data_IF_429449381720
#
_entry.id   IF_429449381720
#
_cell.length_a   1.000
_cell.length_b   1.000
_cell.length_c   1.000
_cell.angle_alpha   90.00
_cell.angle_beta   90.00
_cell.angle_gamma   90.00
#
_symmetry.space_group_name_H-M   'P 1'
#
loop_
_entity.id
_entity.type
_entity.pdbx_description
1 polymer ?
#
# COMPACT_ATOMS: atom_id res chain seq x y z
N UNK A 1 8.21 1.34 -19.27
CA UNK A 1 8.19 1.98 -17.98
C UNK A 1 7.61 1.49 -16.83
N UNK A 2 7.60 1.39 -16.08
CA UNK A 2 6.68 0.81 -14.80
C UNK A 2 5.77 1.85 -14.48
N UNK A 3 4.78 2.16 -14.81
CA UNK A 3 4.19 3.17 -13.85
C UNK A 3 3.99 3.24 -12.43
N UNK A 4 4.05 4.15 -11.79
CA UNK A 4 3.87 3.89 -10.30
C UNK A 4 2.49 3.92 -9.85
N UNK A 5 1.24 4.70 -10.40
CA UNK A 5 -0.03 4.42 -10.59
C UNK A 5 -0.42 3.08 -10.47
N UNK A 6 -0.01 2.28 -11.69
CA UNK A 6 -0.55 0.86 -11.76
C UNK A 6 0.23 0.08 -10.91
N UNK A 7 1.31 0.34 -10.60
CA UNK A 7 1.94 -0.37 -8.72
C UNK A 7 0.96 0.12 -7.97
N UNK A 8 0.63 0.98 -7.64
CA UNK A 8 -0.84 1.12 -6.57
C UNK A 8 -2.21 1.15 -6.69
N UNK A 9 -2.55 0.86 -7.74
CA UNK A 9 -3.44 -0.21 -7.97
C UNK A 9 -3.41 -1.78 -7.96
N UNK A 10 -2.36 -1.76 -8.11
CA UNK A 10 -2.43 -3.30 -7.83
C UNK A 10 -2.24 -3.25 -6.28
N UNK A 11 -1.40 -2.61 -5.37
CA UNK A 11 -1.03 -2.69 -3.95
C UNK A 11 -3.13 -2.67 -3.64
N UNK A 12 -3.68 -1.42 -4.18
CA UNK A 12 -4.68 -1.34 -3.76
C UNK A 12 -5.80 -2.45 -3.66
N UNK A 13 -5.85 -3.24 -5.05
CA UNK A 13 -6.55 -4.31 -4.84
C UNK A 13 -6.48 -5.65 -4.14
N UNK A 14 -5.02 -5.64 -4.02
CA UNK A 14 -4.66 -6.47 -2.53
C UNK A 14 -5.01 -6.49 -1.62
N UNK A 15 -4.43 -5.22 -0.83
CA UNK A 15 -5.01 -4.58 -0.18
C UNK A 15 -6.74 -4.88 0.55
N UNK A 16 -7.57 -4.83 -0.77
CA UNK A 16 -8.76 -5.32 -0.06
C UNK A 16 -9.34 -6.56 0.03
N UNK A 17 -8.65 -7.42 -0.74
CA UNK A 17 -8.62 -9.10 -0.30
C UNK A 17 -8.23 -8.98 1.20
N UNK A 18 -7.25 -8.74 1.60
CA UNK A 18 -6.78 -8.56 2.93
C UNK A 18 -7.43 -8.56 3.93
N UNK A 19 -7.84 -7.21 3.67
CA UNK A 19 -9.19 -6.69 4.70
C UNK A 19 -10.29 -7.22 4.98
N UNK A 20 -10.56 -7.71 3.71
CA UNK A 20 -12.14 -8.55 3.73
C UNK A 20 -11.79 -9.72 4.44
N UNK A 21 -10.48 -10.06 3.94
CA UNK A 21 -9.89 -11.69 4.90
C UNK A 21 -10.20 -11.36 6.44
N UNK A 22 -9.81 -9.92 7.26
CA UNK A 22 -8.73 -9.77 8.52
C UNK A 22 -10.52 -9.28 9.39
N UNK A 23 -11.38 -8.75 8.34
CA UNK A 23 -12.98 -8.35 8.72
C UNK A 23 -13.56 -9.62 9.16
N UNK A 24 -13.51 -10.84 8.54
CA UNK A 24 -14.08 -12.11 8.92
C UNK A 24 -13.71 -12.87 10.10
N UNK A 25 -12.17 -12.69 10.32
CA UNK A 25 -11.84 -13.44 11.33
C UNK A 25 -11.51 -12.84 12.61
N UNK A 26 -11.73 -10.75 12.79
CA UNK A 26 -10.86 -10.88 13.41
C UNK A 26 -12.12 -10.04 14.22
N UNK A 27 -12.48 -9.77 15.82
CA UNK A 27 -13.04 -9.11 16.52
C UNK A 27 -12.87 -7.40 15.84
N UNK A 28 -14.43 -6.88 15.84
CA UNK A 28 -14.21 -5.28 15.16
C UNK A 28 -13.22 -4.32 15.96
N UNK A 29 -13.16 -4.12 16.98
CA UNK A 29 -12.23 -3.36 17.71
C UNK A 29 -10.95 -3.96 17.08
N UNK A 30 -10.25 -5.33 16.94
CA UNK A 30 -9.19 -5.48 16.44
C UNK A 30 -8.98 -5.20 15.17
N UNK A 31 -10.44 -5.50 14.26
CA UNK A 31 -10.50 -5.02 12.62
C UNK A 31 -9.97 -3.60 12.56
N UNK A 32 -10.41 -2.25 13.32
CA UNK A 32 -10.65 -1.16 13.14
C UNK A 32 -8.99 -0.93 13.20
N UNK A 33 -8.15 -1.48 14.46
CA UNK A 33 -6.48 -1.30 14.28
C UNK A 33 -5.96 -1.80 13.48
N UNK A 34 -6.28 -2.78 13.03
CA UNK A 34 -5.72 -3.79 11.75
C UNK A 34 -5.82 -2.80 10.86
N UNK A 35 -7.02 -2.53 10.31
CA UNK A 35 -7.18 -1.72 8.92
C UNK A 35 -6.79 -0.64 8.71
N UNK A 36 -6.72 0.42 9.69
CA UNK A 36 -5.94 1.78 10.17
C UNK A 36 -4.13 1.54 10.00
N UNK A 37 -3.63 0.47 11.27
CA UNK A 37 -2.70 0.02 10.69
C UNK A 37 -1.81 0.24 9.33
N UNK A 38 -2.82 -1.01 8.38
CA UNK A 38 -2.82 -1.86 7.19
C UNK A 38 -2.53 -0.42 6.16
N UNK A 39 -3.73 0.73 6.29
CA UNK A 39 -3.58 1.91 5.07
C UNK A 39 -2.50 3.04 5.44
N UNK A 40 -2.14 2.88 6.90
CA UNK A 40 -0.88 3.97 6.90
C UNK A 40 0.26 3.31 6.45
N UNK A 41 0.11 1.87 6.52
CA UNK A 41 1.77 1.44 6.28
C UNK A 41 1.59 1.39 4.71
N UNK A 42 0.86 0.73 3.82
CA UNK A 42 0.65 0.86 2.62
C UNK A 42 0.03 1.77 1.50
N UNK A 43 -0.77 3.18 2.20
CA UNK A 43 -0.77 4.21 1.83
C UNK A 43 0.48 5.48 1.34
N UNK A 44 -0.41 6.74 1.43
CA UNK A 44 0.57 7.74 1.15
C UNK A 44 1.43 7.99 1.85
N UNK A 45 1.57 7.86 3.33
CA UNK A 45 2.26 7.93 3.92
C UNK A 45 3.64 6.89 4.52
N UNK A 46 3.45 5.61 4.10
CA UNK A 46 4.04 4.86 3.59
C UNK A 46 4.58 4.07 2.62
N UNK A 47 4.48 3.00 2.05
CA UNK A 47 4.88 2.48 0.91
C UNK A 47 5.02 3.33 -0.28
N UNK A 48 3.77 4.22 -0.34
CA UNK A 48 3.81 5.04 -1.80
C UNK A 48 4.77 5.92 -1.82
N UNK A 49 4.69 6.68 -0.55
CA UNK A 49 6.20 7.32 -0.26
C UNK A 49 7.61 6.76 -0.64
N UNK A 50 8.04 5.39 -0.61
CA UNK A 50 9.35 4.45 -0.19
C UNK A 50 8.98 4.88 -2.20
N UNK A 51 7.74 4.11 -2.88
CA UNK A 51 8.46 3.64 -4.41
C UNK A 51 8.66 5.06 -4.61
N UNK A 52 7.60 6.26 -4.52
CA UNK A 52 7.79 7.53 -5.55
C UNK A 52 9.36 7.34 -4.91
N UNK A 53 10.45 7.75 -4.14
CA UNK A 53 11.60 7.67 -3.72
C UNK A 53 12.57 7.25 -4.77
N UNK A 54 12.15 6.19 -4.56
CA UNK A 54 12.83 4.90 -5.18
C UNK A 54 12.76 5.24 -6.82
N UNK A 55 11.34 5.47 -7.28
CA UNK A 55 11.06 5.59 -9.12
C UNK A 55 12.31 6.51 -9.43
N UNK A 56 11.90 7.85 -8.21
CA UNK A 56 12.91 9.33 -8.77
C UNK A 56 14.33 8.88 -8.58
N UNK A 57 14.41 8.53 -8.17
CA UNK A 57 16.30 8.17 -8.27
C UNK A 57 16.97 6.89 -8.87
N UNK A 58 15.92 6.12 -9.57
CA UNK A 58 16.36 5.53 -10.63
C UNK A 58 16.13 5.93 -11.93
N UNK A 59 15.08 7.12 -12.38
CA UNK A 59 15.45 7.73 -13.49
C UNK A 59 16.82 9.15 -13.69
N UNK A 60 17.08 9.06 -12.38
CA UNK A 60 18.52 9.94 -11.86
C UNK A 60 19.44 8.72 -12.23
N UNK A 61 19.80 7.40 -12.32
CA UNK A 61 20.60 6.79 -12.36
C UNK A 61 21.24 6.24 -13.54
N UNK A 62 19.87 6.25 -14.54
CA UNK A 62 19.66 5.68 -15.63
C UNK A 62 20.08 7.50 -16.68
N UNK A 63 20.98 8.57 -16.27
CA UNK A 63 20.72 9.30 -17.44
C UNK A 63 22.67 10.22 -16.92
#
# INVERSE_FOLDING_TARGET
>A
MVDKEQIYQIINSRLTQVLLFAESSLPQSQFQAFRKLTLDQFGKSGLHKDLDLILRNTNHKER
#
